data_IF_610229122153
#
_entry.id   IF_610229122153
#
_cell.length_a   1.000
_cell.length_b   1.000
_cell.length_c   1.000
_cell.angle_alpha   90.00
_cell.angle_beta   90.00
_cell.angle_gamma   90.00
#
_symmetry.space_group_name_H-M   'P 1'
#
loop_
_entity.id
_entity.type
_entity.pdbx_description
1 polymer ?
#
# COMPACT_ATOMS: atom_id res chain seq x y z
N UNK A 1 11.62 -24.35 -2.28
CA UNK A 1 12.82 -23.31 -2.29
C UNK A 1 12.92 -22.26 -1.51
N UNK A 2 13.45 -21.60 -0.95
CA UNK A 2 13.80 -20.87 0.33
C UNK A 2 13.26 -19.60 0.03
N UNK A 3 13.73 -19.05 -1.32
CA UNK A 3 13.58 -17.45 -2.48
C UNK A 3 12.07 -17.79 -2.39
N UNK A 4 11.11 -18.63 -2.51
CA UNK A 4 9.57 -18.38 -3.17
C UNK A 4 8.94 -18.45 -1.57
N UNK A 5 9.58 -19.04 -0.43
CA UNK A 5 8.76 -18.84 0.81
C UNK A 5 9.03 -17.47 1.24
N UNK A 6 10.55 -16.92 1.47
CA UNK A 6 10.62 -15.39 1.31
C UNK A 6 10.05 -14.34 0.42
N UNK A 7 9.77 -14.34 -0.64
CA UNK A 7 8.79 -13.53 -1.53
C UNK A 7 7.43 -13.53 -1.19
N UNK A 8 7.05 -15.29 -1.17
CA UNK A 8 5.75 -15.39 -0.81
C UNK A 8 5.04 -14.83 1.04
N UNK A 9 5.88 -15.10 1.74
CA UNK A 9 5.52 -14.09 3.19
C UNK A 9 5.71 -12.74 3.06
N UNK A 10 6.46 -11.98 2.44
CA UNK A 10 6.64 -10.54 1.88
C UNK A 10 5.05 -9.87 1.48
N UNK A 11 4.78 -10.56 0.64
CA UNK A 11 3.71 -10.16 -0.82
C UNK A 11 2.17 -11.20 0.55
N UNK A 12 2.27 -11.54 1.23
CA UNK A 12 1.28 -11.93 2.00
C UNK A 12 1.56 -10.54 3.32
N UNK A 13 2.49 -10.35 4.18
CA UNK A 13 2.73 -9.21 4.54
C UNK A 13 3.94 -8.93 4.87
N UNK A 14 4.64 -7.61 4.84
CA UNK A 14 5.74 -7.26 4.78
C UNK A 14 5.95 -7.20 6.22
N UNK A 15 5.45 -6.83 7.05
CA UNK A 15 6.19 -6.75 8.19
C UNK A 15 6.19 -7.98 9.58
N UNK A 16 6.18 -8.67 8.88
CA UNK A 16 6.58 -10.62 9.10
C UNK A 16 8.06 -10.76 9.24
N UNK A 17 8.71 -9.60 8.13
CA UNK A 17 9.96 -9.56 7.74
C UNK A 17 10.93 -9.16 8.97
N UNK A 18 11.98 -10.07 9.88
CA UNK A 18 12.55 -9.66 10.60
C UNK A 18 13.78 -10.28 10.08
N UNK A 19 14.87 -9.41 9.94
CA UNK A 19 16.70 -10.10 10.52
C UNK A 19 17.04 -9.70 11.88
N UNK A 20 17.41 -10.36 12.49
CA UNK A 20 18.20 -11.13 13.58
C UNK A 20 19.63 -11.60 13.58
N UNK A 21 19.71 -12.34 12.21
CA UNK A 21 20.73 -12.93 12.12
C UNK A 21 22.53 -11.88 10.94
N UNK A 22 23.38 -11.47 11.59
CA UNK A 22 24.39 -10.61 10.93
C UNK A 22 25.18 -11.27 9.69
N UNK A 23 24.79 -12.22 9.22
CA UNK A 23 25.09 -13.02 8.35
C UNK A 23 23.92 -13.24 7.43
N UNK A 24 22.99 -13.08 7.52
CA UNK A 24 21.76 -13.60 6.49
C UNK A 24 21.99 -13.48 5.03
N UNK A 25 22.02 -11.65 4.86
CA UNK A 25 22.17 -11.26 3.63
C UNK A 25 23.28 -11.85 2.92
N UNK A 26 24.51 -12.64 3.42
CA UNK A 26 25.54 -13.60 2.92
C UNK A 26 24.49 -14.61 2.67
N UNK A 27 24.08 -15.42 3.23
CA UNK A 27 23.21 -16.80 3.37
C UNK A 27 22.25 -16.50 2.39
N UNK A 28 21.51 -15.58 2.41
CA UNK A 28 20.73 -15.52 1.49
C UNK A 28 21.38 -15.06 -0.60
N UNK A 29 22.68 -15.02 -0.16
CA UNK A 29 23.37 -14.83 -1.83
C UNK A 29 23.42 -15.79 -1.40
N UNK A 30 24.22 -16.65 -1.26
CA UNK A 30 24.61 -18.44 -1.36
C UNK A 30 23.61 -18.73 -1.76
N UNK A 31 22.50 -19.03 -0.71
CA UNK A 31 20.97 -19.42 -1.25
C UNK A 31 20.55 -19.41 -2.92
N UNK A 32 20.20 -17.94 -2.83
CA UNK A 32 19.90 -17.46 -4.16
C UNK A 32 20.89 -17.80 -5.26
N UNK A 33 22.25 -17.80 -5.41
CA UNK A 33 22.80 -18.63 -5.96
C UNK A 33 23.12 -20.38 -6.61
N UNK A 34 22.72 -21.18 -5.15
CA UNK A 34 22.38 -22.12 -5.65
C UNK A 34 21.02 -22.53 -6.24
N UNK A 35 19.76 -21.47 -5.69
CA UNK A 35 18.67 -21.65 -6.26
C UNK A 35 18.43 -21.72 -8.21
N UNK A 36 19.18 -20.39 -8.74
CA UNK A 36 19.75 -20.00 -9.57
C UNK A 36 20.45 -21.33 -10.43
N UNK A 37 21.39 -21.81 -9.80
CA UNK A 37 22.45 -22.81 -10.74
C UNK A 37 21.49 -24.28 -10.85
N UNK A 38 20.09 -24.41 -10.08
CA UNK A 38 19.73 -26.00 -10.06
C UNK A 38 18.56 -25.05 -11.18
N UNK A 39 18.07 -23.98 -11.36
CA UNK A 39 16.73 -24.01 -12.21
C UNK A 39 16.64 -23.50 -13.56
N UNK A 40 18.04 -23.37 -14.09
CA UNK A 40 18.57 -22.65 -15.72
C UNK A 40 18.04 -21.44 -15.75
N UNK A 41 18.27 -20.51 -14.21
CA UNK A 41 17.76 -19.02 -14.25
C UNK A 41 19.18 -18.24 -14.20
N UNK A 42 20.55 -18.94 -14.46
CA UNK A 42 22.13 -18.54 -14.61
C UNK A 42 21.82 -17.43 -15.57
N UNK A 43 21.56 -17.99 -16.63
CA UNK A 43 21.27 -16.42 -17.96
C UNK A 43 20.38 -15.22 -17.21
N UNK A 44 19.85 -15.31 -16.73
CA UNK A 44 18.78 -14.12 -16.37
C UNK A 44 18.96 -13.35 -15.05
N UNK A 45 20.05 -13.63 -14.38
CA UNK A 45 20.75 -12.97 -13.13
C UNK A 45 20.98 -11.54 -13.34
N UNK A 46 21.65 -11.57 -14.40
CA UNK A 46 22.02 -10.10 -15.40
C UNK A 46 21.27 -9.39 -16.40
N UNK A 47 20.02 -10.22 -16.66
CA UNK A 47 19.64 -9.36 -17.93
C UNK A 47 18.02 -8.62 -17.39
N UNK A 48 17.88 -7.99 -18.18
CA UNK A 48 16.35 -6.95 -18.21
C UNK A 48 15.70 -7.16 -18.38
N UNK A 49 14.35 -6.84 -18.70
CA UNK A 49 13.05 -7.75 -18.45
C UNK A 49 13.04 -7.99 -19.95
N UNK A 50 12.94 -7.27 -20.82
CA UNK A 50 13.00 -7.55 -22.54
C UNK A 50 13.94 -8.71 -22.95
N UNK A 51 15.24 -8.71 -22.73
CA UNK A 51 15.69 -9.85 -22.95
C UNK A 51 15.53 -11.11 -22.15
N UNK A 52 15.20 -11.15 -20.76
CA UNK A 52 14.48 -12.35 -20.30
C UNK A 52 13.16 -12.66 -20.97
N UNK A 53 12.13 -11.82 -21.39
CA UNK A 53 10.77 -12.08 -22.48
C UNK A 53 11.04 -12.56 -23.63
N UNK A 54 12.42 -12.18 -24.37
CA UNK A 54 13.20 -12.79 -26.17
C UNK A 54 13.40 -13.92 -24.93
N UNK A 55 14.01 -14.45 -24.36
CA UNK A 55 14.51 -15.77 -24.32
C UNK A 55 13.62 -16.41 -23.47
N UNK A 56 12.59 -16.25 -22.68
CA UNK A 56 11.69 -16.71 -22.39
C UNK A 56 10.78 -17.43 -23.15
N UNK A 57 10.82 -16.45 -24.09
CA UNK A 57 10.00 -17.22 -25.52
C UNK A 57 10.36 -18.37 -26.39
N UNK A 58 11.89 -17.83 -26.51
CA UNK A 58 12.59 -18.33 -27.53
C UNK A 58 12.84 -20.08 -26.51
N UNK A 59 12.91 -20.20 -25.67
CA UNK A 59 13.18 -21.52 -24.72
C UNK A 59 11.82 -22.25 -24.68
N UNK A 60 10.50 -21.25 -24.53
CA UNK A 60 9.13 -21.82 -25.06
C UNK A 60 8.74 -22.36 -25.81
N UNK A 61 9.55 -21.80 -27.41
CA UNK A 61 9.04 -22.42 -28.49
C UNK A 61 10.40 -23.35 -29.00
N UNK A 62 11.44 -23.78 -28.33
CA UNK A 62 12.33 -25.06 -28.00
C UNK A 62 12.33 -25.81 -27.55
N UNK A 63 11.88 -25.76 -26.11
CA UNK A 63 11.49 -26.81 -25.18
C UNK A 63 9.98 -27.07 -24.67
N UNK A 64 9.35 -26.04 -25.15
CA UNK A 64 8.06 -26.04 -24.50
C UNK A 64 7.99 -25.87 -23.23
N UNK A 65 6.74 -25.85 -23.07
CA UNK A 65 6.14 -25.35 -21.40
C UNK A 65 6.95 -26.21 -20.33
N UNK A 66 8.13 -26.50 -20.18
CA UNK A 66 8.62 -27.36 -19.03
C UNK A 66 8.55 -26.73 -17.87
N UNK A 67 9.19 -27.65 -17.03
CA UNK A 67 9.35 -27.55 -15.39
C UNK A 67 10.86 -26.07 -15.48
N UNK A 68 11.69 -26.60 -16.79
CA UNK A 68 12.84 -25.64 -15.94
C UNK A 68 12.78 -24.06 -16.72
N UNK A 69 11.61 -24.12 -17.43
CA UNK A 69 11.55 -22.83 -17.97
C UNK A 69 10.28 -22.00 -16.61
N UNK A 70 9.17 -23.05 -16.36
CA UNK A 70 8.81 -21.94 -15.27
C UNK A 70 9.45 -22.23 -13.85
N UNK A 71 10.30 -22.64 -13.73
CA UNK A 71 11.21 -22.33 -12.34
C UNK A 71 12.38 -21.35 -12.54
N UNK A 72 12.55 -21.43 -13.94
CA UNK A 72 13.05 -19.97 -14.30
C UNK A 72 12.48 -19.01 -13.90
N UNK A 73 11.55 -18.35 -14.63
CA UNK A 73 10.45 -17.47 -14.82
C UNK A 73 10.52 -17.17 -13.24
N UNK A 74 9.64 -17.97 -12.37
CA UNK A 74 9.17 -18.08 -10.51
C UNK A 74 10.39 -17.87 -10.06
N UNK A 75 11.80 -17.68 -10.41
CA UNK A 75 12.75 -17.56 -9.61
C UNK A 75 13.39 -16.41 -9.96
N UNK A 76 12.96 -15.64 -10.93
CA UNK A 76 13.84 -14.85 -11.33
C UNK A 76 12.33 -13.07 -10.81
N UNK A 77 11.11 -13.20 -11.40
CA UNK A 77 10.26 -12.16 -11.08
C UNK A 77 10.76 -12.26 -9.07
N UNK A 78 11.11 -13.62 -7.82
CA UNK A 78 10.94 -13.73 -6.55
C UNK A 78 12.39 -13.19 -6.60
N UNK A 79 13.49 -13.27 -7.06
CA UNK A 79 14.66 -12.50 -7.20
C UNK A 79 14.35 -11.03 -7.10
N UNK A 80 13.86 -10.26 -7.90
CA UNK A 80 13.74 -9.09 -8.14
C UNK A 80 12.61 -8.66 -7.23
N UNK A 81 11.98 -9.26 -6.64
CA UNK A 81 11.06 -8.42 -5.52
C UNK A 81 11.73 -8.54 -4.47
N UNK A 82 12.59 -9.84 -3.70
CA UNK A 82 13.58 -9.54 -2.71
C UNK A 82 14.47 -8.78 -2.63
N UNK A 83 15.29 -8.25 -3.84
CA UNK A 83 15.89 -7.60 -4.07
C UNK A 83 15.10 -6.04 -3.89
N UNK A 84 14.34 -5.57 -4.41
CA UNK A 84 13.42 -4.07 -4.33
C UNK A 84 13.40 -3.89 -3.13
N UNK A 85 12.55 -5.04 -2.59
CA UNK A 85 11.75 -5.23 -0.98
C UNK A 85 13.07 -4.85 0.19
N UNK A 86 14.50 -5.61 0.49
CA UNK A 86 15.38 -5.59 0.83
C UNK A 86 16.19 -3.82 0.91
N UNK A 87 16.48 -3.49 -0.71
CA UNK A 87 17.17 -2.04 -0.74
C UNK A 87 16.42 -0.93 -0.25
N UNK A 88 14.56 -0.86 0.06
CA UNK A 88 13.83 -0.38 0.58
C UNK A 88 14.14 -0.64 2.01
N UNK A 89 14.29 -1.52 2.25
CA UNK A 89 14.01 -1.91 3.93
C UNK A 89 15.54 -1.64 4.73
N UNK A 90 16.58 -1.66 4.16
CA UNK A 90 17.72 -1.91 4.84
C UNK A 90 18.67 -0.43 4.31
N UNK A 91 18.94 -0.86 3.42
CA UNK A 91 19.58 0.67 2.47
C UNK A 91 18.25 2.03 2.45
N UNK A 92 17.41 1.90 2.69
CA UNK A 92 16.45 2.99 2.40
C UNK A 92 16.61 3.55 1.05
N UNK A 93 17.14 2.61 -0.27
CA UNK A 93 17.15 2.87 -1.95
C UNK A 93 16.12 2.45 -2.46
N UNK A 94 14.52 3.61 -2.09
CA UNK A 94 13.58 3.63 -2.58
C UNK A 94 13.65 3.09 -4.27
N UNK A 95 14.45 4.20 -4.70
CA UNK A 95 14.79 4.30 -6.14
C UNK A 95 14.70 2.65 -6.74
N UNK A 96 15.51 1.80 -6.74
CA UNK A 96 15.97 0.45 -6.57
C UNK A 96 15.04 -0.27 -6.33
N UNK A 97 14.21 -0.32 -5.26
CA UNK A 97 13.12 -0.79 -5.33
C UNK A 97 11.95 -0.75 -6.19
N UNK A 98 11.65 0.79 -6.64
CA UNK A 98 11.23 0.59 -7.48
C UNK A 98 11.70 0.04 -8.96
N UNK A 99 12.26 -0.08 -9.61
CA UNK A 99 13.09 -0.33 -10.39
C UNK A 99 13.08 -1.63 -10.52
N UNK A 100 13.22 -2.88 -9.04
CA UNK A 100 13.07 -4.12 -9.47
C UNK A 100 12.00 -4.58 -9.63
N UNK A 101 11.46 -3.87 -8.23
CA UNK A 101 9.67 -4.43 -8.01
C UNK A 101 8.87 -4.33 -9.65
N UNK A 102 9.25 -2.89 -9.96
CA UNK A 102 8.44 -2.42 -11.15
C UNK A 102 8.91 -3.52 -12.27
N UNK A 103 10.13 -4.42 -12.72
CA UNK A 103 10.28 -5.19 -13.80
C UNK A 103 9.84 -6.69 -13.20
N UNK A 104 9.78 -6.98 -11.98
CA UNK A 104 9.09 -7.62 -11.79
C UNK A 104 7.49 -7.91 -12.13
N UNK A 105 6.35 -6.77 -11.80
CA UNK A 105 5.52 -6.39 -12.06
C UNK A 105 5.14 -6.51 -13.31
N UNK A 106 6.38 -5.89 -14.68
CA UNK A 106 5.78 -5.53 -16.02
C UNK A 106 5.91 -7.02 -16.56
N UNK A 107 7.14 -7.90 -16.06
CA UNK A 107 6.86 -9.30 -16.55
C UNK A 107 6.07 -10.27 -16.49
N UNK A 108 5.87 -9.78 -15.19
CA UNK A 108 4.16 -10.90 -14.85
C UNK A 108 2.92 -10.43 -15.68
N UNK A 109 2.64 -8.70 -16.00
CA UNK A 109 1.63 -8.78 -16.61
C UNK A 109 1.84 -9.32 -18.10
N UNK A 110 2.86 -9.12 -18.64
CA UNK A 110 3.51 -9.82 -19.79
C UNK A 110 3.08 -11.04 -19.89
N UNK A 111 3.76 -11.82 -18.75
CA UNK A 111 3.44 -13.57 -19.14
C UNK A 111 2.55 -13.77 -18.81
N UNK A 112 1.35 -13.29 -17.91
CA UNK A 112 -0.06 -12.99 -17.65
C UNK A 112 -0.91 -12.81 -19.20
N UNK A 113 -0.24 -12.09 -19.50
CA UNK A 113 -1.48 -12.11 -21.42
C UNK A 113 -0.47 -12.62 -22.55
N UNK A 114 0.36 -13.36 -22.14
CA UNK A 114 1.32 -13.59 -23.56
C UNK A 114 0.75 -15.25 -23.27
N UNK A 115 0.04 -16.13 -21.95
CA UNK A 115 -0.13 -17.38 -21.52
C UNK A 115 -1.32 -17.42 -21.50
N UNK A 116 -2.40 -16.34 -21.82
CA UNK A 116 -3.56 -16.20 -21.13
C UNK A 116 -4.32 -17.22 -21.00
N UNK A 117 -4.77 -17.91 -22.17
CA UNK A 117 -4.75 -19.53 -22.59
C UNK A 117 -4.29 -20.74 -22.06
N UNK A 118 -3.23 -20.31 -21.07
CA UNK A 118 -2.40 -22.05 -20.15
C UNK A 118 -3.03 -21.91 -18.88
N UNK A 119 -3.39 -23.31 -18.72
CA UNK A 119 -4.11 -23.31 -17.25
C UNK A 119 -2.64 -23.35 -16.31
N UNK A 120 -3.56 -22.25 -14.92
CA UNK A 120 -2.47 -21.77 -13.65
C UNK A 120 -1.41 -22.73 -13.63
N UNK A 121 -1.83 -24.49 -13.77
CA UNK A 121 -1.00 -25.53 -13.27
C UNK A 121 0.43 -25.38 -14.47
N UNK A 122 -0.09 -25.21 -15.74
CA UNK A 122 1.23 -24.81 -16.36
C UNK A 122 1.66 -23.70 -16.67
N UNK A 123 0.80 -22.34 -16.59
CA UNK A 123 2.01 -21.22 -16.41
C UNK A 123 2.71 -21.12 -15.21
N UNK A 124 2.08 -21.31 -13.80
CA UNK A 124 2.34 -21.29 -13.03
C UNK A 124 2.11 -20.53 -12.14
N UNK A 125 2.18 -20.13 -10.86
CA UNK A 125 1.08 -19.70 -9.66
C UNK A 125 1.40 -17.98 -9.89
N UNK A 126 3.11 -18.20 -10.30
CA UNK A 126 3.56 -16.41 -10.46
C UNK A 126 2.69 -15.53 -10.89
N UNK A 127 1.75 -15.82 -12.15
CA UNK A 127 1.39 -15.39 -12.70
C UNK A 127 0.05 -15.55 -12.61
N UNK A 128 -0.75 -15.64 -11.97
CA UNK A 128 -2.12 -16.27 -10.96
C UNK A 128 -2.66 -14.40 -10.63
N UNK A 129 -3.35 -13.97 -10.67
CA UNK A 129 -3.68 -12.56 -10.59
C UNK A 129 -3.87 -12.04 -8.96
N UNK A 130 -4.04 -13.04 -8.02
CA UNK A 130 -3.57 -12.89 -6.61
C UNK A 130 -1.81 -12.31 -6.67
N UNK A 131 -1.20 -13.07 -7.10
CA UNK A 131 0.51 -12.73 -7.47
C UNK A 131 0.73 -11.26 -7.57
N UNK A 132 0.12 -11.31 -8.91
CA UNK A 132 0.41 -9.80 -9.40
C UNK A 132 -0.34 -8.62 -8.52
N UNK A 133 -1.53 -8.70 -8.22
CA UNK A 133 -1.85 -8.05 -7.19
C UNK A 133 -1.06 -7.89 -5.97
N UNK A 134 -0.88 -9.12 -4.90
CA UNK A 134 0.45 -8.72 -4.45
C UNK A 134 1.50 -7.69 -4.87
N UNK A 135 2.31 -8.50 -6.20
CA UNK A 135 3.48 -7.25 -6.31
C UNK A 135 2.86 -5.98 -6.75
N UNK A 136 2.00 -5.74 -7.18
CA UNK A 136 1.65 -4.42 -7.51
C UNK A 136 1.40 -3.29 -5.91
N UNK A 137 0.91 -3.98 -5.37
CA UNK A 137 0.49 -3.31 -4.09
C UNK A 137 1.80 -2.89 -3.09
N UNK A 138 3.04 -3.88 -3.52
CA UNK A 138 4.27 -3.63 -2.97
C UNK A 138 5.07 -2.77 -3.88
N UNK A 139 4.93 -2.65 -5.38
CA UNK A 139 5.49 -1.49 -5.89
C UNK A 139 4.84 0.02 -5.69
N UNK A 140 3.85 -0.57 -5.48
CA UNK A 140 2.84 1.03 -4.93
C UNK A 140 3.24 1.44 -3.87
N UNK A 141 3.80 0.81 -2.90
CA UNK A 141 4.30 1.57 -1.48
C UNK A 141 5.74 1.53 -1.88
N UNK A 142 6.67 0.95 -2.87
CA UNK A 142 7.69 1.53 -3.20
C UNK A 142 7.78 2.84 -3.23
N UNK A 143 6.86 3.16 -4.65
CA UNK A 143 6.51 4.24 -4.70
C UNK A 143 6.43 5.51 -4.40
N UNK A 144 5.08 5.06 -3.84
CA UNK A 144 5.27 6.33 -2.39
C UNK A 144 6.27 6.35 -1.80
N UNK A 145 6.87 5.56 -1.02
CA UNK A 145 8.34 6.23 -0.22
C UNK A 145 9.04 6.41 -1.53
N UNK A 146 9.29 6.64 -2.42
CA UNK A 146 10.30 7.11 -3.62
C UNK A 146 9.70 8.25 -3.80
N UNK A 147 8.12 9.15 -3.99
CA UNK A 147 7.80 9.71 -4.28
C UNK A 147 8.29 10.57 -2.92
N UNK A 148 7.79 10.08 -1.68
CA UNK A 148 7.94 11.06 -0.54
C UNK A 148 9.66 11.27 -0.04
N UNK A 149 10.47 10.81 -0.68
CA UNK A 149 11.86 10.80 -0.79
C UNK A 149 12.58 11.72 -1.44
N UNK A 150 11.57 11.68 -3.08
CA UNK A 150 12.53 12.18 -4.08
C UNK A 150 10.90 12.34 -5.40
N UNK A 151 10.80 13.58 -4.84
CA UNK A 151 9.35 13.74 -5.78
C UNK A 151 9.56 14.51 -7.10
N UNK A 152 10.93 14.77 -6.95
CA UNK A 152 11.20 15.12 -8.18
C UNK A 152 11.38 14.32 -9.87
N UNK A 153 11.65 13.42 -9.35
CA UNK A 153 12.03 11.79 -10.05
C UNK A 153 10.61 11.08 -9.88
N UNK A 154 9.82 10.94 -8.72
CA UNK A 154 8.78 10.13 -8.98
C UNK A 154 7.81 11.28 -8.34
N UNK A 155 6.80 11.41 -9.81
CA UNK A 155 5.37 12.33 -9.65
C UNK A 155 4.09 11.74 -8.98
N UNK A 156 4.03 12.71 -8.16
CA UNK A 156 2.68 12.17 -7.78
C UNK A 156 1.32 11.70 -8.52
N UNK A 157 1.41 12.36 -9.83
CA UNK A 157 0.87 11.90 -10.84
C UNK A 157 0.34 10.11 -10.92
N UNK A 158 1.67 9.95 -11.61
CA UNK A 158 2.17 8.21 -11.99
C UNK A 158 1.51 7.33 -10.52
N UNK A 159 2.13 7.75 -9.04
CA UNK A 159 1.62 7.44 -8.23
C UNK A 159 -0.30 6.99 -8.06
N UNK A 160 -0.76 8.04 -8.28
CA UNK A 160 -1.89 8.56 -8.27
C UNK A 160 -2.93 7.69 -9.14
N UNK A 161 -2.01 7.49 -10.68
CA UNK A 161 -3.07 6.73 -11.46
C UNK A 161 -2.35 4.93 -11.21
N UNK A 162 -0.90 4.77 -10.60
CA UNK A 162 -0.86 3.00 -10.27
C UNK A 162 -1.44 2.80 -8.90
N UNK A 163 -2.23 3.77 -8.32
CA UNK A 163 -3.05 3.43 -7.54
C UNK A 163 -4.50 3.18 -7.90
N UNK A 164 -4.54 3.91 -8.71
CA UNK A 164 -6.52 3.61 -9.41
C UNK A 164 -6.12 2.20 -10.14
N UNK A 165 -5.22 2.38 -10.72
CA UNK A 165 -5.23 0.87 -11.57
C UNK A 165 -4.67 -0.35 -10.64
N UNK A 166 -4.37 -0.03 -9.81
CA UNK A 166 -4.35 -1.23 -8.63
C UNK A 166 -5.88 -1.60 -7.73
N UNK A 167 -6.21 -0.46 -7.46
CA UNK A 167 -7.82 -0.76 -6.81
C UNK A 167 -8.79 -1.83 -8.42
N UNK A 168 -8.77 -0.86 -9.31
CA UNK A 168 -9.35 -1.92 -10.42
C UNK A 168 -9.22 -3.32 -10.29
N UNK A 169 -7.55 -3.42 -10.48
CA UNK A 169 -7.31 -4.77 -10.41
C UNK A 169 -7.67 -5.68 -9.15
N UNK A 170 -7.94 -5.56 -8.28
CA UNK A 170 -8.34 -6.08 -7.05
C UNK A 170 -9.82 -6.06 -7.23
N UNK A 171 -10.56 -5.14 -8.17
CA UNK A 171 -12.02 -6.09 -8.27
C UNK A 171 -12.02 -7.18 -9.07
N UNK A 172 -11.05 -6.90 -10.18
CA UNK A 172 -11.11 -8.12 -11.40
C UNK A 172 -10.70 -9.48 -10.33
N UNK A 173 -10.03 -9.53 -9.61
CA UNK A 173 -9.22 -10.86 -9.10
C UNK A 173 -10.10 -11.70 -8.86
N UNK A 174 -10.54 -13.03 -8.97
CA UNK A 174 -10.91 -14.35 -8.33
C UNK A 174 -10.22 -14.90 -7.48
N UNK A 175 -10.32 -15.40 -6.82
CA UNK A 175 -10.26 -15.70 -5.49
C UNK A 175 -10.03 -17.64 -5.87
N UNK A 176 -9.28 -18.37 -5.86
CA UNK A 176 -9.55 -19.87 -6.12
C UNK A 176 -10.31 -20.34 -5.08
N UNK A 177 -11.04 -20.90 -4.77
CA UNK A 177 -11.98 -21.66 -4.23
C UNK A 177 -11.58 -22.43 -3.02
N UNK A 178 -10.21 -22.79 -3.02
CA UNK A 178 -9.22 -23.67 -2.22
C UNK A 178 -8.77 -22.18 -1.01
N UNK A 179 -8.81 -21.18 -1.36
CA UNK A 179 -8.17 -19.95 -0.81
C UNK A 179 -9.58 -19.16 -0.27
N UNK A 180 -10.87 -19.44 -0.59
CA UNK A 180 -11.71 -18.67 -0.30
C UNK A 180 -11.81 -19.21 1.57
N UNK A 181 -11.35 -20.35 1.99
CA UNK A 181 -11.46 -20.58 3.99
C UNK A 181 -10.83 -20.44 4.36
N UNK A 182 -8.92 -19.63 3.24
CA UNK A 182 -7.97 -18.92 4.20
C UNK A 182 -8.25 -17.43 4.42
N UNK A 183 -8.95 -16.83 5.43
CA UNK A 183 -8.85 -15.30 5.76
C UNK A 183 -7.89 -14.71 5.25
N UNK A 184 -6.25 -15.17 5.73
CA UNK A 184 -5.14 -14.80 5.35
C UNK A 184 -4.76 -14.38 3.82
N UNK A 185 -5.18 -15.25 3.36
CA UNK A 185 -5.14 -15.42 1.89
C UNK A 185 -5.92 -14.46 1.41
N UNK A 186 -7.19 -14.29 1.18
CA UNK A 186 -8.09 -13.32 1.24
C UNK A 186 -7.50 -11.70 1.42
N UNK A 187 -7.09 -11.54 2.99
CA UNK A 187 -6.44 -10.14 3.26
C UNK A 187 -5.64 -9.75 2.44
N UNK A 188 -4.33 -10.59 2.09
CA UNK A 188 -2.74 -10.27 1.56
C UNK A 188 -3.64 -9.95 -0.06
N UNK A 189 -4.16 -10.50 -0.66
CA UNK A 189 -4.28 -10.39 -2.09
C UNK A 189 -5.95 -10.07 -2.91
N UNK A 190 -6.66 -9.57 -1.84
CA UNK A 190 -7.49 -8.21 -2.26
C UNK A 190 -8.01 -7.22 -1.27
N UNK A 191 -8.33 -7.70 0.08
CA UNK A 191 -8.11 -6.51 1.00
C UNK A 191 -7.36 -5.62 1.65
N UNK A 192 -6.08 -5.87 1.29
CA UNK A 192 -5.13 -5.09 2.18
C UNK A 192 -4.18 -4.28 0.84
N UNK A 193 -4.10 -5.05 -0.66
CA UNK A 193 -4.19 -3.99 -1.30
C UNK A 193 -5.01 -2.95 -2.21
N UNK A 194 -6.31 -3.50 -2.02
CA UNK A 194 -7.46 -2.70 -2.21
C UNK A 194 -7.41 -1.11 -0.60
N UNK A 195 -7.12 -1.70 0.31
CA UNK A 195 -6.70 -0.60 1.17
C UNK A 195 -5.46 0.45 1.55
N UNK A 196 -4.32 -0.55 0.48
CA UNK A 196 -3.51 0.72 0.06
C UNK A 196 -3.39 1.27 -1.33
N UNK A 197 -4.32 0.60 -2.15
CA UNK A 197 -4.57 1.93 -3.51
C UNK A 197 -5.34 2.87 -2.70
N UNK A 198 -6.71 3.11 -2.01
CA UNK A 198 -7.34 4.20 -1.39
C UNK A 198 -6.25 4.71 -0.61
N UNK A 199 -5.75 3.99 0.45
CA UNK A 199 -4.82 5.21 1.13
C UNK A 199 -3.53 5.92 0.33
N UNK A 200 -3.08 5.49 -0.76
CA UNK A 200 -2.63 6.24 -1.80
C UNK A 200 -3.00 7.26 -2.40
N UNK A 201 -4.66 7.20 -2.88
CA UNK A 201 -5.15 7.94 -3.48
C UNK A 201 -5.42 9.23 -2.93
N UNK A 202 -5.64 8.80 -1.64
CA UNK A 202 -6.10 9.81 -0.20
C UNK A 202 -5.11 10.65 0.06
N UNK A 203 -3.80 10.11 -0.08
CA UNK A 203 -2.52 11.20 0.27
C UNK A 203 -2.26 11.47 -1.21
N UNK A 204 -2.28 11.42 -2.29
CA UNK A 204 -2.20 12.16 -3.33
C UNK A 204 -3.35 13.58 -3.38
N UNK A 205 -4.76 13.38 -2.98
CA UNK A 205 -5.69 14.29 -2.84
C UNK A 205 -5.21 15.22 -1.88
N UNK A 206 -4.49 14.87 -0.46
CA UNK A 206 -4.18 15.56 0.71
C UNK A 206 -2.89 16.80 0.36
N UNK A 207 -1.92 15.77 -0.77
CA UNK A 207 -0.97 16.78 -1.04
C UNK A 207 -1.20 17.40 -2.12
N UNK A 208 -2.35 17.18 -2.63
CA UNK A 208 -2.80 18.25 -3.97
C UNK A 208 -3.18 19.60 -3.09
N UNK A 209 -4.43 19.04 -2.09
CA UNK A 209 -4.59 20.50 -1.04
C UNK A 209 -3.53 21.07 -0.54
N UNK A 210 -2.71 20.57 0.12
CA UNK A 210 -1.39 20.86 0.82
C UNK A 210 -0.97 22.16 0.22
N UNK A 211 -0.76 21.60 -1.41
CA UNK A 211 0.17 22.33 -2.10
C UNK A 211 -0.71 23.96 -2.76
N UNK A 212 -1.83 23.39 -2.93
CA UNK A 212 -3.26 24.80 -3.26
C UNK A 212 -2.79 25.68 -2.28
N UNK A 213 -3.11 25.35 -0.78
CA UNK A 213 -2.84 25.95 0.45
C UNK A 213 -1.52 26.80 0.59
N UNK A 214 -0.33 26.42 0.10
CA UNK A 214 1.15 26.86 0.08
C UNK A 214 1.06 27.95 -0.90
N UNK A 215 -0.06 28.31 -1.81
CA UNK A 215 0.30 28.73 -2.81
C UNK A 215 -0.04 30.45 -2.49
N UNK A 216 0.29 31.22 -3.38
CA UNK A 216 -0.20 32.66 -3.42
C UNK A 216 -1.82 32.71 -4.27
N UNK A 217 -2.11 31.66 -4.42
CA UNK A 217 -3.58 31.91 -4.85
C UNK A 217 -4.50 31.14 -4.00
N UNK A 218 -4.34 30.73 -2.87
CA UNK A 218 -4.75 29.51 -1.78
C UNK A 218 -6.07 30.25 -1.57
N UNK A 219 -6.11 31.50 -1.77
CA UNK A 219 -7.96 31.92 -1.37
C UNK A 219 -8.97 31.75 -2.66
N UNK A 220 -8.21 31.97 -3.83
CA UNK A 220 -9.00 32.22 -5.07
C UNK A 220 -9.29 30.43 -5.73
N UNK A 221 -8.01 29.49 -4.82
CA UNK A 221 -8.38 28.27 -4.91
C UNK A 221 -8.84 27.33 -3.75
N UNK A 222 -9.83 28.21 -3.11
CA UNK A 222 -10.34 27.56 -1.60
C UNK A 222 -11.21 26.72 -1.38
N UNK A 223 -11.92 26.27 -2.99
CA UNK A 223 -13.38 25.30 -3.15
C UNK A 223 -12.52 23.91 -3.37
N UNK A 224 -11.46 24.30 -4.36
CA UNK A 224 -10.24 23.22 -4.57
C UNK A 224 -9.43 22.79 -3.98
N UNK A 225 -9.65 23.24 -2.67
CA UNK A 225 -8.66 22.69 -1.72
C UNK A 225 -9.39 22.07 -0.70
N UNK A 226 -10.69 22.41 -0.45
CA UNK A 226 -12.00 21.95 0.10
C UNK A 226 -12.42 20.33 -0.47
N UNK A 227 -12.36 21.04 -1.79
CA UNK A 227 -13.00 19.45 -2.65
C UNK A 227 -11.89 18.49 -2.21
N UNK A 228 -10.62 18.46 -2.87
CA UNK A 228 -9.43 17.38 -2.26
C UNK A 228 -9.01 16.99 -1.24
N UNK A 229 -9.14 18.26 -0.04
CA UNK A 229 -9.69 17.91 1.38
C UNK A 229 -10.73 16.86 1.48
N UNK A 230 -11.59 16.89 1.00
CA UNK A 230 -12.97 15.77 1.31
C UNK A 230 -13.07 14.58 0.75
N UNK A 231 -11.87 14.70 -0.59
CA UNK A 231 -11.63 13.48 -1.20
C UNK A 231 -10.90 12.67 -0.66
N UNK A 232 -9.93 13.60 -0.17
CA UNK A 232 -8.89 12.27 0.68
C UNK A 232 -9.22 11.91 2.25
N UNK A 233 -10.53 12.41 2.59
CA UNK A 233 -11.04 12.47 3.67
C UNK A 233 -12.02 10.81 3.56
N UNK A 234 -12.87 10.84 2.51
CA UNK A 234 -13.71 10.03 2.16
C UNK A 234 -12.53 8.98 1.27
N UNK A 235 -11.45 8.65 0.83
CA UNK A 235 -11.07 7.43 0.48
C UNK A 235 -10.15 7.09 1.76
N UNK A 236 -9.33 8.01 2.86
CA UNK A 236 -9.17 7.24 3.83
C UNK A 236 -9.80 6.01 4.58
N UNK A 237 -11.07 6.80 4.67
CA UNK A 237 -12.67 6.79 5.64
C UNK A 237 -12.76 5.01 4.77
N UNK A 238 -13.11 4.86 3.64
CA UNK A 238 -13.09 3.68 3.09
C UNK A 238 -11.38 2.96 3.01
N UNK A 239 -10.83 3.70 3.02
CA UNK A 239 -9.10 2.74 3.19
C UNK A 239 -9.32 1.36 4.59
N UNK A 240 -9.62 2.65 5.29
CA UNK A 240 -9.78 2.00 7.11
C UNK A 240 -11.06 0.84 6.89
N UNK A 241 -11.80 0.95 6.05
CA UNK A 241 -13.22 -0.02 5.91
C UNK A 241 -12.82 -1.60 5.46
N UNK A 242 -11.75 -1.60 4.94
CA UNK A 242 -11.08 -2.58 4.26
C UNK A 242 -10.14 -3.70 5.39
N UNK A 243 -9.17 -2.49 5.77
CA UNK A 243 -8.55 -2.82 7.03
C UNK A 243 -9.39 -3.55 8.57
N UNK A 244 -8.98 -5.06 9.04
CA UNK A 244 -9.85 -5.51 10.39
C UNK A 244 -9.73 -4.36 11.17
N UNK A 245 -10.89 -4.35 12.02
CA UNK A 245 -10.98 -3.01 12.82
C UNK A 245 -9.97 -3.28 14.36
N UNK A 246 -9.03 -4.60 14.32
CA UNK A 246 -7.75 -4.87 15.27
C UNK A 246 -6.45 -4.39 14.89
N UNK A 247 -6.55 -4.11 13.15
CA UNK A 247 -5.08 -3.71 12.56
C UNK A 247 -4.94 -2.37 12.55
N UNK A 248 -3.70 -1.93 13.08
CA UNK A 248 -3.31 -0.93 12.75
C UNK A 248 -3.47 0.31 11.85
N UNK A 249 -3.35 -0.08 10.45
CA UNK A 249 -4.03 0.79 9.44
C UNK A 249 -5.62 0.79 9.66
N UNK A 250 -6.44 0.27 10.07
CA UNK A 250 -7.72 0.02 10.13
C UNK A 250 -7.78 1.88 11.17
N UNK A 251 -7.22 1.61 12.24
CA UNK A 251 -7.34 3.33 12.99
C UNK A 251 -6.45 4.10 12.41
N UNK A 252 -5.38 3.82 12.27
CA UNK A 252 -4.87 4.96 11.41
C UNK A 252 -5.07 5.92 10.16
N UNK A 253 -6.09 5.02 9.39
CA UNK A 253 -6.95 5.55 8.03
C UNK A 253 -8.12 6.40 8.80
N UNK A 254 -8.52 6.22 9.65
CA UNK A 254 -10.04 7.03 10.36
C UNK A 254 -8.96 8.11 11.12
N UNK A 255 -8.32 8.21 11.73
CA UNK A 255 -7.71 9.24 12.00
C UNK A 255 -7.06 10.46 10.81
N UNK A 256 -6.54 9.63 9.89
CA UNK A 256 -6.54 10.47 9.02
C UNK A 256 -7.95 10.64 8.10
N UNK A 257 -8.59 10.27 8.12
CA UNK A 257 -9.80 10.57 7.83
C UNK A 257 -10.80 11.91 8.17
N UNK A 258 -10.40 11.47 9.57
CA UNK A 258 -10.96 12.53 10.24
C UNK A 258 -10.23 14.05 10.29
N UNK A 259 -9.05 13.80 10.38
CA UNK A 259 -8.05 15.20 9.80
C UNK A 259 -8.41 15.57 8.58
N UNK A 260 -8.63 15.04 7.74
CA UNK A 260 -8.76 15.50 6.10
C UNK A 260 -10.51 16.25 6.03
N UNK A 261 -11.33 15.59 7.02
CA UNK A 261 -12.80 16.06 7.11
C UNK A 261 -12.68 17.05 7.61
N UNK A 262 -11.88 17.70 8.96
CA UNK A 262 -11.88 19.12 9.54
C UNK A 262 -11.32 19.93 8.12
N UNK A 263 -10.19 19.71 7.62
CA UNK A 263 -9.67 20.56 6.60
C UNK A 263 -10.41 20.94 5.47
N UNK A 264 -11.65 19.98 5.25
CA UNK A 264 -12.44 20.30 4.04
C UNK A 264 -13.85 20.85 5.15
N UNK A 265 -13.95 21.26 6.33
CA UNK A 265 -14.74 22.08 6.95
C UNK A 265 -16.16 21.48 7.02
N UNK A 266 -15.88 19.47 7.61
CA UNK A 266 -17.49 18.85 7.64
C UNK A 266 -17.75 19.01 8.72
N UNK A 267 -18.89 19.13 9.10
CA UNK A 267 -19.73 19.10 10.63
C UNK A 267 -19.53 17.81 11.80
N UNK A 268 -19.89 18.24 12.43
CA UNK A 268 -19.59 17.49 13.73
C UNK A 268 -20.33 16.10 13.52
N UNK A 269 -21.64 16.26 13.21
CA UNK A 269 -22.33 14.73 12.72
C UNK A 269 -21.37 13.85 11.47
N UNK A 270 -20.70 14.39 11.12
CA UNK A 270 -19.49 13.82 10.28
C UNK A 270 -17.87 12.96 11.00
N UNK A 271 -17.89 13.80 11.62
CA UNK A 271 -16.41 14.04 12.41
C UNK A 271 -16.82 12.86 13.69
N UNK A 272 -17.83 12.93 14.64
CA UNK A 272 -17.75 12.40 15.66
C UNK A 272 -18.12 11.08 15.47
N UNK A 273 -18.60 10.39 14.71
CA UNK A 273 -18.91 8.85 14.42
C UNK A 273 -17.35 8.19 14.24
N UNK A 274 -17.11 9.05 13.18
CA UNK A 274 -15.54 8.60 13.34
C UNK A 274 -14.35 8.21 14.12
N UNK A 275 -14.55 9.63 15.17
CA UNK A 275 -13.97 9.79 16.12
C UNK A 275 -14.16 8.51 17.54
N UNK A 276 -15.65 8.53 17.45
CA UNK A 276 -16.22 7.00 18.06
C UNK A 276 -15.29 5.90 18.01
N UNK A 277 -15.43 5.04 16.28
CA UNK A 277 -14.61 4.18 16.10
C UNK A 277 -13.83 3.88 16.49
N UNK A 278 -12.78 5.64 16.45
CA UNK A 278 -11.67 5.30 16.78
C UNK A 278 -11.34 5.25 18.29
N UNK A 279 -12.17 5.91 19.05
CA UNK A 279 -12.11 5.32 20.99
C UNK A 279 -12.26 3.45 21.00
N UNK A 280 -13.35 3.14 19.89
CA UNK A 280 -13.99 1.70 20.24
C UNK A 280 -12.54 1.04 19.89
N UNK A 281 -12.22 0.93 18.41
CA UNK A 281 -11.04 0.35 17.67
C UNK A 281 -9.86 0.42 18.18
N UNK A 282 -9.06 1.72 18.87
CA UNK A 282 -8.18 1.75 19.57
C UNK A 282 -7.38 0.54 20.56
N UNK A 283 -8.51 0.03 21.45
CA UNK A 283 -8.03 -1.05 22.38
C UNK A 283 -7.88 -2.60 21.93
N UNK A 284 -9.06 -2.64 20.71
CA UNK A 284 -8.59 -3.73 19.84
C UNK A 284 -7.38 -3.43 19.60
N UNK A 285 -6.92 -2.77 18.81
CA UNK A 285 -5.87 -2.71 17.67
C UNK A 285 -4.30 -2.65 18.63
N UNK A 286 -4.44 -2.39 19.97
CA UNK A 286 -3.40 -2.56 20.88
C UNK A 286 -3.10 -3.87 21.15
N UNK A 287 -3.82 -4.53 21.40
CA UNK A 287 -3.74 -6.17 21.57
C UNK A 287 -3.12 -6.79 21.01
N UNK A 288 -2.77 -6.36 19.55
CA UNK A 288 -1.87 -6.97 18.52
C UNK A 288 -0.99 -6.09 18.29
N UNK A 289 -1.00 -4.65 17.88
CA UNK A 289 -0.14 -4.13 17.88
C UNK A 289 0.77 -2.36 18.48
N UNK A 290 0.35 -3.22 20.11
CA UNK A 290 1.01 -1.79 20.49
C UNK A 290 2.39 -1.35 20.23
N UNK A 291 3.02 -1.89 20.17
CA UNK A 291 4.42 -2.00 20.12
C UNK A 291 5.28 -1.67 18.53
N UNK A 292 3.90 -1.61 17.21
CA UNK A 292 4.29 -1.54 16.12
C UNK A 292 5.10 0.11 16.15
N UNK A 293 6.20 0.45 15.17
CA UNK A 293 6.43 1.38 14.76
C UNK A 293 5.21 2.49 14.94
N UNK A 294 4.25 2.41 14.13
CA UNK A 294 3.48 3.03 13.49
C UNK A 294 2.55 3.84 15.06
N UNK A 295 1.89 2.27 15.52
CA UNK A 295 1.31 2.54 17.01
C UNK A 295 2.43 3.39 17.74
N UNK A 296 3.51 3.03 17.95
CA UNK A 296 4.43 3.66 18.73
C UNK A 296 4.78 5.23 18.51
N UNK A 297 4.90 5.42 17.32
CA UNK A 297 5.07 6.99 16.36
C UNK A 297 3.71 7.64 16.55
N UNK A 298 2.50 7.31 16.61
CA UNK A 298 1.30 8.23 16.66
C UNK A 298 0.71 8.42 17.78
N UNK A 299 1.11 7.58 19.04
CA UNK A 299 0.86 7.35 20.00
C UNK A 299 -0.37 8.76 20.70
N UNK A 300 0.53 9.98 20.18
CA UNK A 300 0.12 11.48 20.90
C UNK A 300 -0.86 12.05 20.08
N UNK A 301 -0.76 11.44 18.67
CA UNK A 301 -2.26 12.15 17.69
C UNK A 301 -3.42 10.65 18.18
N UNK A 302 -3.14 9.52 18.25
CA UNK A 302 -4.52 8.66 19.04
C UNK A 302 -5.05 9.72 20.47
N UNK A 303 -4.51 9.52 21.60
CA UNK A 303 -4.59 10.66 22.54
C UNK A 303 -5.19 11.73 22.13
N UNK A 304 -4.62 12.45 21.15
CA UNK A 304 -5.15 13.67 20.88
C UNK A 304 -6.44 13.61 20.20
N UNK A 305 -7.14 12.37 19.42
CA UNK A 305 -8.23 12.41 18.43
C UNK A 305 -9.34 11.88 20.06
N UNK A 306 -8.73 11.19 21.25
CA UNK A 306 -9.61 10.99 22.41
C UNK A 306 -9.82 12.08 22.52
N UNK A 307 -9.27 12.92 23.21
CA UNK A 307 -9.72 14.21 23.67
C UNK A 307 -10.66 15.02 22.68
N UNK A 308 -10.14 15.10 21.55
CA UNK A 308 -11.38 16.12 20.92
C UNK A 308 -12.42 15.46 20.75
N UNK A 309 -12.68 14.26 20.74
CA UNK A 309 -14.31 13.69 20.85
C UNK A 309 -14.66 14.13 21.82
N UNK A 310 -14.23 14.09 23.41
CA UNK A 310 -14.62 14.21 24.94
C UNK A 310 -15.15 16.02 24.51
N UNK A 311 -14.04 16.93 23.96
CA UNK A 311 -14.33 17.71 24.04
C UNK A 311 -15.38 18.40 23.20
N UNK A 312 -16.04 18.04 21.95
CA UNK A 312 -16.87 17.96 21.06
C UNK A 312 -18.14 17.73 21.78
N UNK A 313 -17.93 16.26 22.49
CA UNK A 313 -19.35 16.23 23.08
C UNK A 313 -19.86 16.60 24.31
N UNK A 314 -18.63 17.53 24.75
CA UNK A 314 -19.35 18.23 26.21
C UNK A 314 -19.72 19.48 25.24
N UNK A 315 -19.10 20.08 24.35
CA UNK A 315 -19.69 21.09 23.86
C UNK A 315 -20.71 21.21 23.13
N UNK A 316 -21.10 20.26 23.05
CA UNK A 316 -22.94 19.96 22.45
C UNK A 316 -23.42 19.64 23.33
N UNK A 317 -23.75 18.56 24.59
CA UNK A 317 -23.91 18.59 25.65
C UNK A 317 -24.09 20.40 26.57
N UNK A 318 -22.98 20.91 26.26
CA UNK A 318 -23.41 22.06 26.74
C UNK A 318 -24.32 23.11 25.88
N UNK A 319 -24.85 23.05 25.24
CA UNK A 319 -25.10 23.73 23.60
C UNK A 319 -24.60 24.76 23.22
N UNK A 320 -23.16 24.66 23.65
CA UNK A 320 -22.21 25.71 22.81
C UNK A 320 -21.91 25.94 21.25
N UNK A 321 -22.32 24.33 21.28
CA UNK A 321 -22.68 24.32 19.63
C UNK A 321 -23.17 22.91 18.76
N UNK A 322 -23.75 23.19 17.85
CA UNK A 322 -24.81 22.01 17.52
C UNK A 322 -24.05 20.99 16.82
N UNK A 323 -24.68 19.83 16.22
CA UNK A 323 -23.93 18.69 15.64
C UNK A 323 -23.43 19.27 14.35
N UNK A 324 -24.48 20.57 13.63
CA UNK A 324 -24.25 20.55 12.17
C UNK A 324 -23.23 22.04 12.06
N UNK A 325 -22.54 22.07 13.46
CA UNK A 325 -21.56 23.00 13.20
C UNK A 325 -20.45 22.50 12.85
N UNK A 326 -19.47 23.41 11.83
CA UNK A 326 -18.14 22.88 11.15
C UNK A 326 -16.84 23.28 12.09
N UNK A 327 -16.92 22.79 13.12
CA UNK A 327 -15.93 22.51 14.41
C UNK A 327 -14.95 21.74 14.24
N UNK A 328 -13.44 22.67 13.94
CA UNK A 328 -12.35 21.87 13.85
C UNK A 328 -11.20 22.33 14.94
N UNK A 329 -9.80 21.55 15.43
CA UNK A 329 -8.91 21.79 15.93
C UNK A 329 -7.97 23.40 15.12
N UNK A 330 -7.43 24.35 15.76
CA UNK A 330 -6.98 25.26 15.22
C UNK A 330 -6.07 24.83 13.59
N UNK A 331 -5.35 23.22 14.21
CA UNK A 331 -3.80 23.34 13.16
C UNK A 331 -4.79 22.26 12.15
N UNK A 332 -6.06 22.07 12.00
CA UNK A 332 -6.73 21.35 11.02
C UNK A 332 -7.85 22.35 10.61
N UNK A 333 -7.88 23.89 10.94
CA UNK A 333 -9.03 24.24 10.79
C UNK A 333 -8.92 24.78 9.18
N UNK A 334 -10.34 24.69 8.62
CA UNK A 334 -10.51 24.95 7.22
C UNK A 334 -9.95 26.54 6.81
N UNK A 335 -9.03 26.73 5.87
CA UNK A 335 -8.37 27.41 5.61
C UNK A 335 -9.14 29.15 5.35
N UNK A 336 -9.04 30.13 6.20
CA UNK A 336 -9.57 31.43 5.51
C UNK A 336 -10.76 31.77 6.60
N UNK A 337 -11.18 30.68 7.15
CA UNK A 337 -12.37 31.03 8.56
C UNK A 337 -12.23 32.22 9.02
N UNK A 338 -13.21 32.87 8.46
CA UNK A 338 -13.33 34.40 9.90
C UNK A 338 -13.63 34.45 10.89
N UNK A 339 -13.88 33.04 11.61
CA UNK A 339 -14.77 33.13 13.01
C UNK A 339 -13.68 32.86 14.44
N UNK A 340 -12.32 32.72 14.01
CA UNK A 340 -11.12 32.45 15.19
C UNK A 340 -10.59 33.97 15.27
N UNK A 341 -10.82 35.17 15.22
CA UNK A 341 -10.53 36.11 16.07
C UNK A 341 -11.24 36.10 17.40
#
# INVERSE_FOLDING_TARGET
KAISAFSNAILRDARVFHLDGPDFLDQYMKQGKIEVDSSGAIAWSKSGPEEIKAQALERYHTEGWGSSLRQAMGLTVRLWIMRGYMDQMIRRRYDVSVEFIGRALEFLKWGAETWKDSSTSDRGIVFSPSFIVGVHALYLDAYLNATQSDPKRFSMETLYKDAQDLLKECEDVVLPDESLGDPGFKMSFTTYPKGRALSTIAFYHAKIAERLLAGQNAKAELEKILQHSRSSAEHYMQSAFEYPVDEEMHVWFLVCAVQNFWRAGAPLHVTLPLLELIRANLPRMRKIWEHSPLTRDNKHTYEYMLKMEDEFRKAIAEGKVTDEAQVSPDQFAPPFSEDYE
#
